data_IF_697639206888
#
_entry.id   IF_697639206888
#
_cell.length_a   1.000
_cell.length_b   1.000
_cell.length_c   1.000
_cell.angle_alpha   90.00
_cell.angle_beta   90.00
_cell.angle_gamma   90.00
#
_symmetry.space_group_name_H-M   'P 1'
#
loop_
_entity.id
_entity.type
_entity.pdbx_description
1 polymer ?
#
# COMPACT_ATOMS: atom_id res chain seq x y z
N UNK A 1 24.33 -40.32 -52.59
CA UNK A 1 25.52 -39.55 -52.45
C UNK A 1 25.61 -38.77 -51.00
N UNK A 2 25.94 -39.21 -50.07
CA UNK A 2 25.38 -38.68 -48.69
C UNK A 2 26.67 -37.90 -47.83
N UNK A 3 27.08 -36.61 -48.63
CA UNK A 3 28.11 -36.14 -48.05
C UNK A 3 28.25 -35.19 -46.24
N UNK A 4 28.92 -36.49 -45.81
CA UNK A 4 28.88 -35.94 -44.54
C UNK A 4 30.22 -34.50 -44.39
N UNK A 5 28.84 -32.90 -44.32
CA UNK A 5 30.14 -31.85 -44.09
C UNK A 5 30.94 -32.00 -42.62
N UNK A 6 31.92 -32.36 -42.85
CA UNK A 6 32.94 -32.56 -41.66
C UNK A 6 33.41 -31.70 -41.15
N UNK A 7 33.26 -29.85 -41.48
CA UNK A 7 34.14 -28.57 -40.67
C UNK A 7 33.25 -27.96 -40.43
N UNK A 8 33.11 -27.98 -39.15
CA UNK A 8 32.26 -27.10 -38.10
C UNK A 8 33.40 -26.37 -38.20
N UNK A 9 33.87 -24.67 -37.77
CA UNK A 9 34.65 -24.07 -37.22
C UNK A 9 35.07 -24.43 -36.36
N UNK A 10 36.76 -24.23 -36.22
CA UNK A 10 37.34 -24.38 -34.85
C UNK A 10 37.36 -23.87 -33.37
N UNK A 11 36.41 -22.94 -33.88
CA UNK A 11 35.88 -21.81 -32.79
C UNK A 11 34.34 -22.53 -31.75
N UNK A 12 34.01 -23.50 -32.63
CA UNK A 12 32.57 -24.27 -32.04
C UNK A 12 32.84 -25.44 -31.58
N UNK A 13 34.02 -26.08 -32.15
CA UNK A 13 34.96 -27.27 -31.46
C UNK A 13 35.80 -27.04 -30.16
N UNK A 14 36.09 -25.80 -29.91
CA UNK A 14 36.78 -25.40 -28.50
C UNK A 14 36.37 -25.74 -27.33
N UNK A 15 35.17 -25.88 -27.02
CA UNK A 15 34.50 -26.12 -25.44
C UNK A 15 34.54 -27.62 -25.64
N UNK A 16 34.69 -28.58 -26.77
CA UNK A 16 34.43 -29.65 -26.60
C UNK A 16 35.82 -30.74 -26.33
N UNK A 17 36.94 -29.40 -26.34
CA UNK A 17 38.57 -30.05 -26.25
C UNK A 17 38.45 -30.14 -24.84
N UNK A 18 39.49 -31.49 -25.17
CA UNK A 18 40.03 -31.91 -23.13
C UNK A 18 41.18 -31.41 -23.08
N UNK A 19 41.36 -31.31 -21.70
CA UNK A 19 43.06 -31.28 -21.15
C UNK A 19 43.50 -32.42 -20.46
N UNK A 20 43.90 -33.34 -20.14
CA UNK A 20 44.74 -34.30 -18.83
C UNK A 20 45.29 -33.95 -17.31
N UNK A 21 44.37 -34.07 -16.12
CA UNK A 21 45.46 -33.55 -15.12
C UNK A 21 45.70 -35.31 -14.92
N UNK A 22 46.85 -35.60 -15.00
CA UNK A 22 47.08 -36.65 -14.17
C UNK A 22 46.69 -38.41 -15.16
N UNK A 23 45.33 -38.74 -14.55
CA UNK A 23 44.74 -39.58 -15.62
C UNK A 23 43.23 -39.36 -16.45
N UNK A 24 42.77 -38.14 -15.77
CA UNK A 24 41.42 -37.79 -15.92
C UNK A 24 41.38 -36.69 -16.94
N UNK A 25 40.99 -37.17 -17.42
CA UNK A 25 40.34 -35.68 -18.85
C UNK A 25 39.17 -34.94 -18.32
N UNK A 26 39.50 -33.55 -18.38
CA UNK A 26 38.37 -32.68 -18.34
C UNK A 26 38.02 -31.67 -19.29
N UNK A 27 37.23 -31.34 -19.61
CA UNK A 27 36.86 -30.59 -20.56
C UNK A 27 36.79 -28.94 -20.45
N UNK A 28 37.07 -28.07 -21.49
CA UNK A 28 37.25 -26.80 -21.42
C UNK A 28 35.88 -26.16 -20.83
N UNK A 29 34.64 -27.06 -20.97
CA UNK A 29 33.42 -26.65 -21.00
C UNK A 29 33.02 -26.39 -19.74
N UNK A 30 33.55 -27.28 -19.15
CA UNK A 30 33.34 -27.34 -17.47
C UNK A 30 34.10 -26.23 -16.51
N UNK A 31 35.21 -25.75 -17.50
CA UNK A 31 35.72 -24.77 -16.29
C UNK A 31 35.09 -23.47 -16.78
N UNK A 32 34.31 -23.41 -18.13
CA UNK A 32 34.02 -22.40 -18.47
C UNK A 32 32.63 -22.26 -17.31
N UNK A 33 31.38 -23.25 -17.25
CA UNK A 33 30.58 -23.48 -16.65
C UNK A 33 31.14 -23.30 -15.08
N UNK A 34 32.12 -23.82 -14.27
CA UNK A 34 32.52 -23.20 -13.22
C UNK A 34 32.78 -21.75 -12.92
N UNK A 35 33.40 -21.75 -13.81
CA UNK A 35 33.53 -19.90 -14.40
C UNK A 35 32.12 -18.75 -13.89
N UNK A 36 31.39 -19.23 -15.00
CA UNK A 36 29.63 -18.66 -14.87
C UNK A 36 29.01 -18.78 -12.95
N UNK A 37 29.29 -20.38 -12.25
CA UNK A 37 28.66 -20.40 -11.44
C UNK A 37 29.68 -19.24 -10.36
N UNK A 38 30.83 -18.87 -10.41
CA UNK A 38 31.13 -17.85 -9.79
C UNK A 38 31.24 -16.94 -9.68
N UNK A 39 30.54 -16.11 -10.83
CA UNK A 39 30.22 -15.09 -11.54
C UNK A 39 28.94 -14.59 -11.45
N UNK A 40 27.91 -15.79 -11.35
CA UNK A 40 26.33 -15.74 -10.67
C UNK A 40 26.22 -15.53 -9.64
N UNK A 41 26.99 -16.43 -8.97
CA UNK A 41 27.23 -16.43 -7.23
C UNK A 41 27.68 -15.05 -7.14
N UNK A 42 28.71 -14.55 -7.07
CA UNK A 42 29.62 -13.03 -6.95
C UNK A 42 28.20 -12.15 -7.47
N UNK A 43 27.66 -12.06 -8.55
CA UNK A 43 26.51 -11.26 -8.61
C UNK A 43 25.40 -11.25 -7.36
N UNK A 44 25.32 -12.50 -7.34
CA UNK A 44 23.82 -12.93 -6.43
C UNK A 44 24.42 -12.26 -4.99
N UNK A 45 25.19 -12.85 -4.64
CA UNK A 45 26.14 -12.45 -3.16
C UNK A 45 26.50 -10.93 -3.14
N UNK A 46 27.20 -9.99 -3.81
CA UNK A 46 27.17 -9.12 -3.94
C UNK A 46 26.76 -7.70 -4.52
N UNK A 47 26.28 -8.03 -4.92
CA UNK A 47 25.09 -6.91 -5.97
C UNK A 47 23.91 -6.62 -5.04
N UNK A 48 23.54 -5.24 -5.23
CA UNK A 48 22.29 -5.02 -5.09
C UNK A 48 21.13 -5.70 -5.48
N UNK A 49 20.92 -5.91 -7.28
CA UNK A 49 20.03 -6.82 -7.48
C UNK A 49 19.70 -8.30 -7.31
N UNK A 50 20.83 -9.22 -6.84
CA UNK A 50 20.86 -10.10 -6.16
C UNK A 50 20.69 -10.50 -4.55
N UNK A 51 20.55 -9.16 -3.68
CA UNK A 51 19.97 -9.20 -2.23
C UNK A 51 18.67 -9.34 -2.41
N UNK A 52 18.27 -8.60 -3.33
CA UNK A 52 16.54 -8.02 -3.28
C UNK A 52 15.93 -9.49 -4.27
N UNK A 53 16.14 -10.57 -4.70
CA UNK A 53 15.81 -11.73 -5.41
C UNK A 53 15.96 -12.48 -4.12
N UNK A 54 17.29 -12.71 -3.27
CA UNK A 54 17.08 -13.38 -2.13
C UNK A 54 15.98 -13.47 -0.67
N UNK A 55 15.99 -11.86 -0.47
CA UNK A 55 14.93 -11.71 0.34
C UNK A 55 13.29 -11.70 -0.41
N UNK A 56 13.35 -11.74 -1.49
CA UNK A 56 11.84 -12.43 -2.32
C UNK A 56 11.23 -14.05 -1.59
N UNK A 57 12.49 -14.73 -1.88
CA UNK A 57 12.34 -15.89 -1.33
C UNK A 57 13.00 -16.82 -0.31
N UNK A 58 12.09 -16.89 0.78
CA UNK A 58 11.99 -18.67 1.29
C UNK A 58 12.81 -18.11 2.72
N UNK A 59 11.57 -17.51 3.72
CA UNK A 59 11.85 -17.81 5.03
C UNK A 59 10.24 -17.31 5.54
N UNK A 60 9.51 -18.40 6.06
CA UNK A 60 8.32 -17.72 6.97
C UNK A 60 9.17 -17.37 8.79
N UNK A 61 10.26 -18.20 8.87
CA UNK A 61 10.99 -17.56 10.07
C UNK A 61 10.72 -16.18 9.82
N UNK A 62 11.69 -15.44 9.11
CA UNK A 62 11.89 -13.84 8.73
C UNK A 62 10.56 -13.27 9.79
N UNK A 63 9.59 -13.81 9.13
CA UNK A 63 8.26 -13.10 10.04
C UNK A 63 7.89 -13.25 11.58
N UNK A 64 8.64 -14.31 11.55
CA UNK A 64 8.55 -14.60 13.26
C UNK A 64 9.54 -13.76 14.27
N UNK A 65 10.44 -13.42 13.48
CA UNK A 65 11.61 -12.66 14.75
C UNK A 65 11.41 -11.04 14.45
N UNK A 66 10.51 -10.86 13.37
CA UNK A 66 10.04 -9.20 13.43
C UNK A 66 9.03 -9.19 14.28
N UNK A 67 8.60 -9.75 15.31
CA UNK A 67 7.89 -9.59 16.41
C UNK A 67 6.54 -9.23 15.95
N UNK A 68 5.90 -9.90 14.45
CA UNK A 68 4.50 -10.27 14.01
C UNK A 68 3.96 -11.37 14.43
N UNK A 69 3.03 -10.90 15.21
CA UNK A 69 2.00 -12.37 15.95
C UNK A 69 1.91 -13.11 14.69
N UNK A 70 2.48 -14.66 15.08
CA UNK A 70 1.64 -15.61 14.14
C UNK A 70 0.86 -16.10 14.35
N UNK A 71 -0.49 -15.28 13.98
CA UNK A 71 -1.64 -15.05 13.96
C UNK A 71 -2.37 -16.03 13.30
N UNK A 72 -3.24 -16.82 14.30
CA UNK A 72 -4.21 -17.73 13.57
C UNK A 72 -4.87 -17.35 12.25
N UNK A 73 -4.62 -18.24 11.30
CA UNK A 73 -5.18 -18.32 10.10
C UNK A 73 -6.74 -18.78 9.91
N UNK A 74 -7.78 -17.68 9.70
CA UNK A 74 -9.36 -18.00 9.74
C UNK A 74 -9.59 -18.39 8.43
N UNK A 75 -9.44 -19.30 8.13
CA UNK A 75 -10.57 -19.99 6.26
C UNK A 75 -12.25 -19.56 6.51
N UNK A 76 -12.62 -18.95 5.66
CA UNK A 76 -14.22 -19.02 5.55
C UNK A 76 -14.36 -19.44 4.26
N UNK A 77 -15.78 -20.27 4.04
CA UNK A 77 -16.18 -21.44 3.21
C UNK A 77 -17.49 -21.15 3.26
N UNK A 78 -18.09 -21.22 2.37
CA UNK A 78 -19.61 -21.98 2.55
C UNK A 78 -20.00 -22.82 2.64
N UNK A 79 -21.00 -23.43 3.68
CA UNK A 79 -21.57 -24.61 3.31
C UNK A 79 -22.52 -25.02 2.44
N UNK A 80 -23.18 -26.40 2.34
CA UNK A 80 -23.57 -26.59 1.33
C UNK A 80 -25.20 -26.25 1.46
N UNK A 81 -25.63 -25.48 2.43
CA UNK A 81 -26.83 -25.08 3.18
C UNK A 81 -26.83 -23.48 3.07
N UNK A 82 -25.76 -23.14 2.20
CA UNK A 82 -25.77 -21.65 1.89
C UNK A 82 -25.39 -20.43 3.61
N UNK A 83 -25.05 -21.43 4.40
CA UNK A 83 -24.89 -20.75 5.32
C UNK A 83 -22.38 -20.14 5.24
N UNK A 84 -22.07 -19.18 6.34
CA UNK A 84 -20.65 -19.40 6.34
C UNK A 84 -19.92 -20.15 7.46
N UNK A 85 -19.10 -20.89 7.47
CA UNK A 85 -18.33 -20.96 8.36
C UNK A 85 -17.17 -20.52 8.31
N UNK A 86 -16.16 -20.85 9.50
CA UNK A 86 -14.29 -20.58 9.39
C UNK A 86 -13.86 -21.78 9.81
N UNK A 87 -12.78 -21.63 9.84
CA UNK A 87 -11.60 -22.85 9.97
C UNK A 87 -10.40 -21.87 10.65
N UNK A 88 -10.89 -22.11 12.16
CA UNK A 88 -9.03 -21.32 12.65
C UNK A 88 -8.36 -22.20 13.16
N UNK A 89 -7.00 -21.83 12.29
CA UNK A 89 -5.89 -22.60 12.42
C UNK A 89 -5.21 -21.73 13.54
N UNK A 90 -4.89 -22.08 14.44
CA UNK A 90 -3.80 -21.90 15.36
C UNK A 90 -2.67 -21.51 15.25
N UNK A 91 -2.08 -22.91 14.84
CA UNK A 91 -0.52 -22.17 13.95
C UNK A 91 -0.75 -23.34 12.48
N UNK A 92 -0.28 -23.46 11.63
CA UNK A 92 0.37 -24.26 10.12
C UNK A 92 -0.55 -25.90 10.23
N UNK A 93 0.23 -25.87 11.36
CA UNK A 93 -0.16 -27.68 11.14
C UNK A 93 -0.96 -28.35 12.70
N UNK A 94 -1.95 -27.44 13.50
CA UNK A 94 -2.82 -27.58 14.09
C UNK A 94 -4.09 -28.29 13.40
N UNK A 95 -5.03 -28.93 14.00
CA UNK A 95 -6.23 -29.31 13.51
C UNK A 95 -7.30 -27.82 13.89
N UNK A 96 -7.92 -27.24 12.69
CA UNK A 96 -8.79 -26.24 13.01
C UNK A 96 -9.72 -26.57 13.84
N UNK A 97 -9.86 -24.93 14.06
CA UNK A 97 -11.41 -25.67 15.42
C UNK A 97 -12.55 -24.66 14.02
N UNK A 98 -13.50 -25.44 13.86
CA UNK A 98 -14.82 -24.79 13.51
C UNK A 98 -15.63 -23.81 13.82
N UNK A 99 -15.91 -23.01 13.02
CA UNK A 99 -16.41 -21.60 13.43
C UNK A 99 -17.95 -21.69 12.71
N UNK A 100 -19.22 -21.30 13.62
CA UNK A 100 -20.45 -21.29 12.88
C UNK A 100 -20.45 -19.77 12.81
N UNK A 101 -20.25 -18.93 11.74
CA UNK A 101 -20.29 -17.19 11.90
C UNK A 101 -21.96 -16.68 11.33
N UNK A 102 -22.30 -17.77 10.26
CA UNK A 102 -23.75 -17.13 9.77
C UNK A 102 -24.38 -18.52 9.47
N UNK A 103 -25.69 -18.66 10.25
CA UNK A 103 -26.81 -19.53 10.05
C UNK A 103 -26.81 -19.60 8.55
N UNK A 104 -26.91 -20.87 8.55
CA UNK A 104 -27.60 -21.69 7.43
C UNK A 104 -28.72 -21.24 6.41
N UNK A 105 -28.82 -20.96 5.15
CA UNK A 105 -30.35 -20.22 4.68
C UNK A 105 -30.10 -18.87 4.44
N UNK A 106 -29.11 -18.23 4.59
CA UNK A 106 -29.03 -16.91 4.45
C UNK A 106 -27.94 -16.18 3.23
N UNK A 107 -27.65 -17.14 2.47
CA UNK A 107 -26.50 -16.75 1.44
C UNK A 107 -25.75 -15.82 1.67
N UNK A 108 -25.26 -15.47 2.42
CA UNK A 108 -23.76 -14.82 3.11
C UNK A 108 -22.99 -14.45 1.81
N UNK A 109 -22.34 -12.77 1.97
CA UNK A 109 -21.62 -12.41 1.53
C UNK A 109 -20.16 -12.01 2.36
N UNK A 110 -19.01 -12.64 2.10
CA UNK A 110 -17.81 -12.44 2.69
C UNK A 110 -16.95 -11.72 2.01
N UNK A 111 -16.46 -10.65 2.33
CA UNK A 111 -15.08 -10.18 1.84
C UNK A 111 -14.36 -10.11 3.07
N UNK A 112 -12.62 -10.14 2.48
CA UNK A 112 -11.41 -10.05 3.34
C UNK A 112 -10.99 -8.55 3.41
N UNK A 113 -10.47 -7.73 4.51
CA UNK A 113 -9.86 -6.58 5.15
C UNK A 113 -8.49 -6.46 4.76
N UNK A 114 -7.80 -6.07 3.63
CA UNK A 114 -6.36 -6.07 3.86
C UNK A 114 -5.53 -5.36 5.22
N UNK A 115 -6.07 -3.93 5.35
CA UNK A 115 -5.28 -3.60 6.23
C UNK A 115 -5.89 -3.71 7.73
N UNK A 116 -6.66 -4.38 7.93
CA UNK A 116 -7.61 -4.94 9.19
C UNK A 116 -7.07 -6.42 9.85
N UNK A 117 -6.75 -7.11 8.72
CA UNK A 117 -6.58 -8.66 8.36
C UNK A 117 -8.06 -9.27 8.96
N UNK A 118 -8.81 -8.52 9.02
CA UNK A 118 -10.37 -8.84 9.12
C UNK A 118 -11.65 -9.50 8.06
N UNK A 119 -12.53 -9.77 8.17
CA UNK A 119 -13.61 -9.92 7.62
C UNK A 119 -14.81 -9.45 7.71
N UNK A 120 -15.47 -8.85 6.50
CA UNK A 120 -16.90 -8.43 6.65
C UNK A 120 -17.59 -9.56 6.04
N UNK A 121 -18.43 -10.10 6.62
CA UNK A 121 -19.51 -10.50 6.86
C UNK A 121 -20.94 -9.70 6.43
N UNK A 122 -21.86 -10.07 5.51
CA UNK A 122 -23.34 -9.58 5.36
C UNK A 122 -24.15 -10.72 4.80
N UNK A 123 -25.48 -10.53 4.97
CA UNK A 123 -26.53 -11.75 5.14
C UNK A 123 -27.79 -10.71 4.86
N UNK A 124 -28.92 -11.10 4.58
CA UNK A 124 -30.31 -10.86 4.63
C UNK A 124 -30.60 -11.45 5.91
N UNK A 125 -31.49 -10.72 6.73
CA UNK A 125 -32.21 -11.31 7.83
C UNK A 125 -33.71 -11.98 7.42
N UNK A 126 -33.57 -12.85 7.63
CA UNK A 126 -35.19 -13.69 7.23
C UNK A 126 -36.04 -13.52 7.51
N UNK A 127 -35.98 -13.37 9.06
CA UNK A 127 -37.12 -12.85 9.36
C UNK A 127 -37.60 -11.24 9.44
N UNK A 128 -36.72 -10.75 8.96
CA UNK A 128 -36.78 -8.73 8.73
C UNK A 128 -36.60 -8.34 7.67
N UNK A 129 -36.10 -8.90 6.47
CA UNK A 129 -35.57 -8.69 5.33
C UNK A 129 -34.73 -7.95 5.33
N UNK A 130 -34.12 -7.33 6.74
CA UNK A 130 -33.47 -5.88 6.39
C UNK A 130 -31.61 -6.49 6.00
N UNK A 131 -30.68 -5.98 5.58
CA UNK A 131 -29.45 -6.39 5.66
C UNK A 131 -28.37 -6.04 7.26
N UNK A 132 -27.80 -7.19 7.30
CA UNK A 132 -27.03 -7.10 8.55
C UNK A 132 -25.44 -7.57 8.25
N UNK A 133 -25.08 -7.17 8.81
CA UNK A 133 -23.57 -7.15 8.63
C UNK A 133 -22.78 -7.19 9.51
N UNK A 134 -21.46 -8.21 9.60
CA UNK A 134 -20.61 -8.03 10.84
C UNK A 134 -19.25 -8.24 10.32
N UNK A 135 -18.18 -7.31 11.16
CA UNK A 135 -16.85 -7.33 11.21
C UNK A 135 -16.39 -8.03 11.66
N UNK A 136 -15.44 -9.04 11.27
CA UNK A 136 -14.97 -10.03 12.23
C UNK A 136 -13.76 -9.76 12.21
N UNK A 137 -12.87 -9.92 13.56
CA UNK A 137 -11.19 -9.98 13.61
C UNK A 137 -11.08 -11.21 12.80
N UNK A 138 -9.62 -11.26 12.53
CA UNK A 138 -8.23 -12.15 12.31
C UNK A 138 -8.96 -13.58 12.15
N UNK A 139 -9.23 -13.60 14.26
CA UNK A 139 -9.42 -14.76 14.96
C UNK A 139 -10.75 -15.37 14.66
N UNK A 140 -11.58 -14.11 13.96
CA UNK A 140 -12.87 -14.58 13.67
C UNK A 140 -14.15 -13.99 15.10
N UNK A 141 -13.46 -13.70 15.97
CA UNK A 141 -14.38 -12.88 16.69
C UNK A 141 -14.84 -11.54 16.56
N UNK A 142 -16.37 -11.15 16.70
CA UNK A 142 -16.98 -10.15 16.56
C UNK A 142 -16.37 -9.30 16.95
N UNK A 143 -15.76 -7.58 15.92
CA UNK A 143 -14.79 -6.61 16.56
C UNK A 143 -16.44 -5.55 17.00
N UNK A 144 -17.89 -5.59 16.80
CA UNK A 144 -18.70 -5.08 17.21
C UNK A 144 -19.02 -5.91 18.13
N UNK A 145 -19.79 -5.61 19.49
CA UNK A 145 -20.59 -6.12 20.63
C UNK A 145 -21.79 -6.88 19.79
N UNK A 146 -22.91 -7.50 20.44
CA UNK A 146 -24.07 -7.77 19.87
C UNK A 146 -25.11 -7.00 19.71
N UNK A 147 -24.78 -5.85 20.91
CA UNK A 147 -25.75 -4.60 20.76
C UNK A 147 -25.59 -3.49 19.48
N UNK A 148 -24.23 -3.36 18.99
CA UNK A 148 -23.74 -2.76 18.26
C UNK A 148 -24.14 -3.46 16.64
N UNK A 149 -24.69 -5.08 16.52
CA UNK A 149 -25.10 -5.60 15.40
C UNK A 149 -26.26 -5.01 14.44
N UNK A 150 -26.00 -3.76 14.07
CA UNK A 150 -27.16 -3.31 13.34
C UNK A 150 -27.87 -3.94 12.21
N UNK A 151 -28.89 -4.07 12.00
CA UNK A 151 -29.31 -4.54 10.97
C UNK A 151 -30.60 -3.07 10.63
N UNK A 152 -29.65 -2.54 9.39
CA UNK A 152 -29.78 -1.83 9.02
C UNK A 152 -31.05 -1.85 8.20
N UNK A 153 -32.41 -1.45 8.00
CA UNK A 153 -33.51 -1.72 7.35
C UNK A 153 -33.62 -0.63 6.24
N UNK A 154 -33.25 -0.64 5.29
CA UNK A 154 -33.17 0.01 4.03
C UNK A 154 -34.85 0.52 3.77
N UNK A 155 -34.99 1.86 3.68
CA UNK A 155 -36.29 2.18 3.39
C UNK A 155 -36.43 1.77 1.84
N UNK A 156 -37.43 0.79 2.08
CA UNK A 156 -37.76 0.50 0.41
C UNK A 156 -37.19 -0.75 -0.40
N UNK A 157 -37.53 -1.64 -1.33
CA UNK A 157 -37.10 -2.54 -1.84
C UNK A 157 -36.35 -2.32 -2.83
N UNK A 158 -34.86 -2.81 -2.80
CA UNK A 158 -33.48 -2.94 -3.54
C UNK A 158 -33.01 -4.76 -3.55
N UNK A 159 -33.38 -5.01 -4.55
CA UNK A 159 -32.83 -6.11 -4.76
C UNK A 159 -30.89 -6.22 -5.03
N UNK A 160 -30.62 -7.49 -4.18
CA UNK A 160 -29.55 -7.98 -3.56
C UNK A 160 -28.28 -8.05 -4.64
N UNK A 161 -29.02 -7.47 -6.12
CA UNK A 161 -27.97 -8.44 -6.95
C UNK A 161 -27.17 -7.12 -7.54
N UNK A 162 -27.06 -5.66 -6.34
CA UNK A 162 -26.07 -4.45 -6.96
C UNK A 162 -25.18 -4.45 -5.69
N UNK A 163 -25.23 -5.06 -4.76
CA UNK A 163 -24.83 -4.75 -3.35
C UNK A 163 -22.99 -5.74 -3.37
N UNK A 164 -22.22 -4.88 -3.73
CA UNK A 164 -21.00 -5.28 -3.23
C UNK A 164 -19.91 -4.87 -1.82
N UNK A 165 -20.11 -5.85 -1.14
CA UNK A 165 -19.79 -5.91 0.19
C UNK A 165 -18.38 -5.46 0.28
N UNK A 166 -17.46 -5.75 -0.71
CA UNK A 166 -15.95 -5.24 -1.17
C UNK A 166 -15.40 -5.76 -2.22
N UNK A 167 -15.09 -4.90 -2.87
CA UNK A 167 -13.97 -4.21 -3.35
C UNK A 167 -13.15 -3.25 -2.17
N UNK A 168 -12.36 -2.68 -2.16
CA UNK A 168 -12.55 -1.06 -2.65
C UNK A 168 -13.03 -0.67 -3.62
N UNK A 169 -14.47 -0.17 -3.62
CA UNK A 169 -14.85 0.18 -4.64
C UNK A 169 -14.00 0.57 -5.74
N UNK A 170 -13.83 0.36 -7.14
CA UNK A 170 -12.60 -0.16 -8.20
C UNK A 170 -11.98 1.62 -7.56
N UNK A 171 -12.95 2.84 -7.74
CA UNK A 171 -12.61 3.88 -7.39
C UNK A 171 -12.23 4.26 -6.04
N UNK A 172 -11.81 3.35 -5.56
CA UNK A 172 -10.86 3.75 -3.99
C UNK A 172 -9.69 2.71 -3.94
N UNK A 173 -9.28 1.85 -5.35
CA UNK A 173 -7.92 1.91 -4.72
C UNK A 173 -7.10 3.61 -5.62
N UNK A 174 -5.72 3.93 -4.78
CA UNK A 174 -5.51 4.84 -5.10
C UNK A 174 -5.31 5.19 -6.43
N UNK A 175 -5.28 6.49 -7.06
CA UNK A 175 -5.12 6.40 -8.54
C UNK A 175 -3.12 6.54 -8.75
N UNK A 176 -2.70 6.55 -7.38
CA UNK A 176 -1.36 6.97 -7.31
C UNK A 176 -0.82 6.30 -5.87
N UNK A 177 0.12 5.66 -5.52
CA UNK A 177 0.65 5.51 -4.58
C UNK A 177 2.33 5.22 -4.57
N UNK A 178 2.36 5.82 -3.71
CA UNK A 178 4.54 6.26 -3.54
C UNK A 178 4.45 5.37 -2.30
N UNK A 179 4.84 4.22 -2.26
CA UNK A 179 5.67 3.40 -1.30
C UNK A 179 7.04 4.27 -0.54
N UNK A 180 7.62 4.52 -1.37
CA UNK A 180 9.12 5.49 -1.08
C UNK A 180 9.97 4.33 -0.49
N UNK A 181 9.74 2.79 -1.45
CA UNK A 181 10.94 2.40 -1.12
C UNK A 181 12.13 2.08 -1.67
N UNK A 182 12.81 3.35 -2.76
CA UNK A 182 13.47 3.53 -3.30
C UNK A 182 14.88 3.84 -2.29
N UNK A 183 16.11 3.14 -2.31
CA UNK A 183 17.26 3.58 -2.12
C UNK A 183 17.85 5.10 -1.82
N UNK A 184 18.90 5.29 -0.97
CA UNK A 184 19.39 6.70 -0.81
C UNK A 184 19.49 7.24 -2.35
N UNK A 185 19.85 8.36 -2.91
CA UNK A 185 19.68 8.95 -3.97
C UNK A 185 19.11 9.05 -5.20
N UNK A 186 17.50 8.11 -4.95
CA UNK A 186 16.76 7.70 -6.14
C UNK A 186 16.46 9.01 -6.66
N UNK A 187 16.29 9.18 -7.82
CA UNK A 187 15.42 10.51 -8.51
C UNK A 187 13.97 10.38 -9.00
N UNK A 188 13.78 9.35 -8.92
CA UNK A 188 12.22 8.40 -9.62
C UNK A 188 11.60 7.72 -8.71
N UNK A 189 10.60 7.66 -8.36
CA UNK A 189 9.78 6.82 -6.91
C UNK A 189 8.49 6.07 -7.66
N UNK A 190 8.43 4.99 -7.46
CA UNK A 190 7.72 4.08 -8.21
C UNK A 190 6.07 4.02 -7.73
N UNK A 191 4.98 4.15 -8.67
CA UNK A 191 4.10 4.16 -8.20
C UNK A 191 3.65 2.65 -8.31
N UNK A 192 3.36 1.98 -7.10
CA UNK A 192 3.03 0.97 -6.66
C UNK A 192 1.16 0.49 -6.59
N UNK A 193 0.53 1.78 -7.36
CA UNK A 193 -0.32 1.44 -7.78
C UNK A 193 -1.01 0.91 -9.38
N UNK A 194 0.04 0.62 -9.79
CA UNK A 194 0.24 0.14 -11.23
C UNK A 194 -0.99 0.99 -12.42
N UNK A 195 -0.92 2.06 -12.40
CA UNK A 195 -1.54 3.22 -13.30
C UNK A 195 0.17 3.82 -13.85
N UNK A 196 1.47 3.74 -13.30
CA UNK A 196 2.30 4.23 -13.64
C UNK A 196 2.54 5.54 -13.73
N UNK A 197 1.51 6.46 -12.75
CA UNK A 197 2.17 7.63 -12.46
C UNK A 197 3.37 7.81 -11.33
N UNK A 198 4.42 8.05 -11.83
CA UNK A 198 5.67 7.59 -11.12
C UNK A 198 6.09 9.31 -10.79
N UNK A 199 6.17 9.59 -9.71
CA UNK A 199 7.16 10.71 -9.07
C UNK A 199 8.54 10.99 -9.61
N UNK A 200 9.04 11.93 -10.11
CA UNK A 200 10.30 12.42 -10.36
C UNK A 200 10.52 13.85 -9.72
N UNK A 201 12.12 13.79 -9.18
CA UNK A 201 12.59 15.06 -8.76
C UNK A 201 14.08 15.17 -9.68
N UNK A 202 14.47 16.34 -9.77
CA UNK A 202 15.70 17.03 -10.30
C UNK A 202 16.68 16.70 -9.17
N UNK A 203 18.20 16.23 -8.80
CA UNK A 203 19.06 15.93 -8.51
C UNK A 203 19.66 16.85 -7.09
N UNK A 204 19.58 18.09 -7.44
CA UNK A 204 20.30 18.74 -6.91
C UNK A 204 18.94 19.15 -5.86
N UNK A 205 17.53 19.27 -5.74
CA UNK A 205 16.33 19.53 -5.00
C UNK A 205 15.55 18.78 -4.94
N UNK A 206 16.02 17.32 -4.98
CA UNK A 206 15.37 15.98 -4.72
C UNK A 206 15.65 15.50 -3.53
N UNK A 207 14.59 15.42 -2.45
CA UNK A 207 14.41 14.93 -1.51
C UNK A 207 15.21 13.61 -0.72
N UNK A 208 15.73 13.68 0.08
CA UNK A 208 16.35 12.60 0.43
C UNK A 208 15.42 11.44 0.66
N UNK A 209 15.95 10.12 -0.55
CA UNK A 209 15.12 9.05 -0.16
C UNK A 209 16.06 7.65 0.53
N UNK A 210 15.11 7.23 1.43
CA UNK A 210 15.67 5.91 2.42
C UNK A 210 15.78 6.20 3.75
N UNK A 211 15.24 7.30 4.10
CA UNK A 211 14.71 7.92 5.45
C UNK A 211 14.08 6.57 6.45
N UNK A 212 14.11 6.68 7.46
CA UNK A 212 13.43 5.88 8.35
C UNK A 212 11.88 6.13 8.07
N UNK A 213 11.12 5.58 7.83
CA UNK A 213 9.72 5.58 7.17
C UNK A 213 9.11 5.64 9.11
N UNK A 214 7.09 5.52 9.09
CA UNK A 214 6.70 5.23 9.85
C UNK A 214 6.64 3.63 10.47
N UNK A 215 6.58 3.51 11.66
CA UNK A 215 6.42 2.15 11.85
C UNK A 215 5.45 1.21 11.95
N UNK A 216 4.27 2.48 11.48
CA UNK A 216 2.61 2.16 11.62
C UNK A 216 2.43 1.96 9.97
N UNK A 217 2.99 2.33 9.01
CA UNK A 217 3.03 2.09 7.61
C UNK A 217 3.12 0.49 6.92
N UNK A 218 2.11 0.23 6.97
CA UNK A 218 1.95 -1.51 6.51
C UNK A 218 2.59 -2.06 4.91
N UNK A 219 3.69 -0.74 4.19
CA UNK A 219 3.90 -0.80 2.80
C UNK A 219 5.27 0.26 3.10
N UNK A 220 5.24 0.88 4.04
CA UNK A 220 6.17 1.87 3.74
C UNK A 220 7.47 1.67 4.89
N UNK A 221 8.82 1.35 4.68
CA UNK A 221 9.85 1.09 5.34
C UNK A 221 10.45 2.19 5.56
N UNK A 222 10.57 2.85 4.53
CA UNK A 222 11.39 4.21 4.09
C UNK A 222 10.08 5.16 3.84
N UNK A 223 10.92 6.46 3.87
CA UNK A 223 10.38 7.98 3.63
C UNK A 223 11.08 8.55 3.04
N UNK A 224 10.66 9.86 2.54
CA UNK A 224 11.83 11.01 1.52
C UNK A 224 11.48 12.03 3.11
N UNK A 225 12.98 12.44 3.27
CA UNK A 225 13.11 13.47 4.03
C UNK A 225 13.32 15.15 3.18
N UNK A 226 12.55 16.03 3.41
CA UNK A 226 12.57 17.04 2.91
C UNK A 226 13.97 18.12 3.84
N UNK A 227 14.71 18.63 3.57
CA UNK A 227 15.31 19.77 4.01
C UNK A 227 14.99 20.82 4.52
N UNK A 228 13.64 21.54 3.69
CA UNK A 228 12.71 22.46 4.43
C UNK A 228 13.37 24.15 3.70
N UNK A 229 14.30 23.53 2.56
CA UNK A 229 14.90 25.16 1.46
C UNK A 229 14.21 24.78 0.22
N UNK A 230 14.35 23.75 -0.71
CA UNK A 230 13.93 23.57 -1.75
C UNK A 230 13.42 22.28 -2.58
N UNK A 231 13.36 21.02 -1.60
CA UNK A 231 13.14 19.69 -2.24
C UNK A 231 12.14 19.88 -2.35
N UNK A 232 11.60 19.09 -3.66
CA UNK A 232 10.91 18.88 -4.53
C UNK A 232 10.83 17.50 -4.99
N UNK A 233 9.75 16.68 -4.66
CA UNK A 233 9.18 15.44 -5.99
C UNK A 233 7.80 15.85 -6.51
N UNK A 234 8.13 15.42 -8.39
CA UNK A 234 6.90 15.88 -9.08
C UNK A 234 6.14 15.01 -8.99
N UNK A 235 4.75 15.04 -9.43
CA UNK A 235 3.68 13.91 -10.11
C UNK A 235 3.26 14.60 -10.96
N UNK A 236 2.52 13.59 -11.69
CA UNK A 236 1.42 14.32 -12.93
C UNK A 236 0.06 14.32 -12.67
N UNK A 237 -0.44 14.76 -12.89
CA UNK A 237 -1.99 15.46 -12.56
C UNK A 237 -3.17 14.27 -12.59
N UNK A 238 -3.12 13.63 -11.67
CA UNK A 238 -4.19 12.36 -11.24
C UNK A 238 -5.57 12.78 -10.63
N UNK A 239 -5.87 13.85 -10.04
CA UNK A 239 -6.78 14.75 -9.22
C UNK A 239 -7.02 15.72 -9.78
N UNK A 240 -8.68 15.91 -9.06
CA UNK A 240 -9.42 17.28 -9.68
C UNK A 240 -10.37 17.70 -8.60
N UNK A 241 -11.76 16.96 -9.54
CA UNK A 241 -12.77 17.54 -9.28
C UNK A 241 -13.09 17.08 -7.37
N UNK A 242 -13.58 15.63 -7.41
CA UNK A 242 -13.50 15.11 -6.29
C UNK A 242 -12.67 14.25 -5.71
N UNK A 243 -11.77 14.41 -4.47
CA UNK A 243 -10.52 13.62 -4.85
C UNK A 243 -9.91 13.35 -2.80
N UNK A 244 -9.46 12.57 -2.52
CA UNK A 244 -8.73 12.50 -1.23
C UNK A 244 -7.05 12.39 -1.48
N UNK A 245 -6.52 13.16 -0.59
CA UNK A 245 -5.08 12.71 -0.39
C UNK A 245 -4.88 12.01 1.08
N UNK A 246 -3.85 11.53 0.86
CA UNK A 246 -3.62 10.48 2.62
C UNK A 246 -2.32 10.27 2.33
N UNK A 247 -1.21 10.62 3.37
CA UNK A 247 0.10 10.27 3.57
C UNK A 247 0.24 10.14 4.82
N UNK A 248 1.50 9.70 5.70
CA UNK A 248 2.21 9.65 6.43
C UNK A 248 3.32 11.21 6.43
N UNK A 249 3.23 11.63 7.75
CA UNK A 249 4.32 12.60 7.85
C UNK A 249 4.88 12.72 9.44
N UNK A 250 6.03 13.56 9.49
CA UNK A 250 6.67 13.43 10.71
C UNK A 250 7.18 14.98 10.61
N UNK A 251 7.14 15.77 11.39
CA UNK A 251 7.37 17.35 11.65
C UNK A 251 8.17 18.30 13.01
N UNK A 252 8.85 19.07 13.16
CA UNK A 252 8.60 19.74 14.27
C UNK A 252 8.86 21.30 13.55
N UNK A 253 8.38 21.36 12.65
CA UNK A 253 8.49 22.77 12.17
C UNK A 253 6.78 23.40 12.51
N UNK A 254 7.03 24.62 12.77
CA UNK A 254 5.75 25.53 13.60
C UNK A 254 5.94 27.04 12.37
N UNK A 255 6.87 27.27 11.59
CA UNK A 255 7.11 28.26 11.24
C UNK A 255 5.72 28.79 10.04
N UNK A 256 5.43 29.56 9.56
CA UNK A 256 4.60 29.75 8.49
C UNK A 256 3.08 30.24 8.92
N UNK A 257 2.08 30.63 8.79
CA UNK A 257 0.64 30.67 9.19
C UNK A 257 -0.56 29.74 8.55
N UNK A 258 -1.14 29.65 9.77
CA UNK A 258 -2.40 29.19 9.74
C UNK A 258 -3.69 29.87 9.15
N UNK A 259 -3.35 30.87 8.38
CA UNK A 259 -4.76 31.99 8.17
C UNK A 259 -4.62 31.15 6.79
N UNK A 260 -3.75 30.49 5.61
CA UNK A 260 -4.16 30.42 4.20
C UNK A 260 -3.07 29.13 4.04
N UNK A 261 -3.57 28.75 3.03
CA UNK A 261 -2.35 27.27 3.27
C UNK A 261 -1.70 27.75 2.10
N UNK A 262 -1.47 28.78 1.31
CA UNK A 262 -0.03 29.31 1.17
C UNK A 262 0.80 30.06 1.83
N UNK A 263 0.65 30.01 3.22
CA UNK A 263 1.19 30.82 4.00
C UNK A 263 2.31 29.66 4.83
N UNK A 264 1.89 28.74 4.29
CA UNK A 264 2.59 27.57 5.01
C UNK A 264 3.48 27.00 4.10
N UNK A 265 4.77 25.92 4.53
CA UNK A 265 4.65 25.18 3.96
C UNK A 265 4.36 23.97 3.15
N UNK A 266 4.49 23.86 1.83
CA UNK A 266 4.09 22.89 0.95
C UNK A 266 4.12 21.66 0.96
N UNK A 267 3.30 20.83 1.71
CA UNK A 267 3.39 19.11 1.78
C UNK A 267 2.88 18.50 0.28
N UNK A 268 2.12 19.42 0.29
CA UNK A 268 1.30 18.62 -1.40
C UNK A 268 0.52 20.00 -2.21
N UNK A 269 0.91 20.33 -3.73
CA UNK A 269 0.81 21.09 -4.07
C UNK A 269 0.01 21.07 -5.45
N UNK A 270 -0.95 21.27 -5.85
CA UNK A 270 -1.50 21.30 -6.97
C UNK A 270 -1.13 22.14 -8.06
N UNK A 271 -0.62 23.16 -7.96
CA UNK A 271 0.05 24.22 -8.44
C UNK A 271 0.97 24.95 -7.83
N UNK A 272 1.89 25.50 -8.25
CA UNK A 272 3.23 26.21 -7.61
C UNK A 272 3.24 27.68 -7.87
N UNK A 273 2.80 28.05 -9.69
CA UNK A 273 2.72 28.83 -10.40
C UNK A 273 1.15 29.51 -10.51
N UNK A 274 0.55 29.08 -10.97
CA UNK A 274 -1.31 29.29 -11.06
C UNK A 274 -1.51 28.87 -10.14
N UNK A 275 -1.98 30.11 -9.15
CA UNK A 275 -2.61 29.95 -7.61
C UNK A 275 -4.53 29.93 -7.66
N UNK A 276 -4.59 30.11 -9.04
CA UNK A 276 -6.26 30.41 -9.74
C UNK A 276 -6.51 28.75 -10.07
N UNK A 277 -7.58 28.18 -9.52
CA UNK A 277 -7.79 26.92 -9.20
C UNK A 277 -7.03 26.02 -8.76
N UNK A 278 -6.26 26.43 -7.93
CA UNK A 278 -5.26 25.07 -7.30
C UNK A 278 -5.77 24.97 -5.66
N UNK A 279 -5.26 23.94 -5.35
CA UNK A 279 -5.19 23.36 -3.73
C UNK A 279 -4.08 22.90 -3.62
N UNK A 280 -4.02 22.98 -1.80
CA UNK A 280 -2.65 22.03 -1.69
C UNK A 280 -2.81 22.11 -0.01
N UNK A 281 -2.50 20.96 0.48
CA UNK A 281 -2.02 20.42 2.30
C UNK A 281 -0.53 21.08 2.63
N UNK A 282 -0.53 21.66 3.67
CA UNK A 282 0.62 22.68 3.70
C UNK A 282 0.35 22.46 5.30
N UNK A 283 2.14 22.61 6.01
CA UNK A 283 2.25 22.85 6.81
C UNK A 283 2.46 24.28 7.74
N UNK A 284 1.58 24.88 8.33
CA UNK A 284 1.99 26.32 8.98
C UNK A 284 1.03 26.80 10.41
N UNK A 285 2.22 27.02 11.22
CA UNK A 285 1.85 27.85 12.35
C UNK A 285 1.67 25.88 13.23
N UNK A 286 2.79 25.14 13.05
CA UNK A 286 2.42 23.80 13.57
C UNK A 286 1.07 23.06 12.99
N UNK A 287 -0.08 23.47 12.37
CA UNK A 287 -0.91 22.78 12.12
C UNK A 287 -0.96 22.57 10.45
N UNK A 288 -2.03 21.04 10.19
CA UNK A 288 -1.93 20.80 8.79
C UNK A 288 -3.23 21.75 8.31
N UNK A 289 -2.97 22.33 7.28
CA UNK A 289 -3.74 23.44 6.18
C UNK A 289 -3.82 22.51 5.24
N UNK A 290 -5.53 22.59 4.53
CA UNK A 290 -5.98 22.26 3.76
C UNK A 290 -6.67 23.13 3.21
N UNK A 291 -6.59 23.69 1.68
CA UNK A 291 -7.67 24.43 1.26
C UNK A 291 -7.23 24.77 -0.07
N UNK A 292 -8.57 25.31 -1.05
CA UNK A 292 -8.03 25.80 -2.31
C UNK A 292 -8.62 26.96 -2.65
N UNK A 293 -7.72 27.53 -3.99
CA UNK A 293 -7.76 28.71 -4.14
C UNK A 293 -7.34 29.80 -3.32
N UNK A 294 -7.25 31.13 -3.51
CA UNK A 294 -6.52 32.08 -2.70
C UNK A 294 -7.24 33.18 -1.47
N UNK A 295 -8.33 32.43 -1.38
CA UNK A 295 -9.23 33.42 -0.38
C UNK A 295 -8.89 32.37 1.22
N UNK A 296 -8.59 33.16 2.25
CA UNK A 296 -8.31 31.97 3.30
C UNK A 296 -9.91 31.84 4.04
N UNK A 297 -10.84 32.17 3.71
CA UNK A 297 -12.21 31.50 3.83
C UNK A 297 -12.31 29.34 3.35
N UNK A 298 -11.26 29.64 2.32
CA UNK A 298 -11.10 28.39 1.65
C UNK A 298 -9.80 27.94 2.27
N UNK A 299 -9.53 27.92 3.34
CA UNK A 299 -8.78 26.94 4.30
C UNK A 299 -9.39 26.29 5.26
N UNK A 300 -9.01 24.95 5.92
CA UNK A 300 -9.35 24.48 6.95
C UNK A 300 -7.83 24.43 7.88
N UNK A 301 -7.98 23.95 9.05
CA UNK A 301 -6.74 23.83 9.64
C UNK A 301 -6.84 22.57 10.74
N UNK A 302 -6.01 21.82 11.04
CA UNK A 302 -5.74 20.77 12.00
C UNK A 302 -5.72 21.40 13.31
N UNK A 303 -5.79 21.04 14.49
CA UNK A 303 -4.96 21.05 15.66
C UNK A 303 -3.52 20.94 15.57
N UNK A 304 -2.09 21.16 16.37
CA UNK A 304 -1.06 21.27 16.17
C UNK A 304 -1.03 19.72 16.26
N UNK A 305 0.43 19.54 15.13
CA UNK A 305 0.45 18.55 14.94
C UNK A 305 2.46 18.02 14.43
N UNK A 306 2.86 19.51 14.71
CA UNK A 306 4.82 19.74 14.46
C UNK A 306 4.77 19.23 15.71
N UNK A 307 5.20 17.87 16.31
CA UNK A 307 4.91 17.49 17.66
C UNK A 307 6.59 16.10 17.69
N UNK A 308 6.87 16.34 16.48
CA UNK A 308 7.68 15.42 16.40
C UNK A 308 7.40 13.86 16.02
N UNK A 309 5.94 13.79 16.12
CA UNK A 309 5.76 12.35 15.81
C UNK A 309 5.52 11.97 14.60
N UNK A 310 4.89 10.90 13.90
CA UNK A 310 4.41 10.66 12.74
C UNK A 310 2.95 10.79 13.21
N UNK A 311 2.35 11.38 11.60
CA UNK A 311 0.65 11.75 11.70
C UNK A 311 0.42 11.20 10.57
N UNK A 312 -1.07 10.39 10.20
CA UNK A 312 -1.41 10.09 9.31
C UNK A 312 -2.56 11.21 8.88
N UNK A 313 -2.04 11.73 7.56
CA UNK A 313 -3.09 12.80 7.22
C UNK A 313 -4.06 12.52 6.08
N UNK A 314 -5.79 12.91 6.28
CA UNK A 314 -6.21 12.50 5.30
C UNK A 314 -6.87 13.70 4.78
N UNK A 315 -7.02 14.33 3.10
CA UNK A 315 -7.59 15.68 2.92
C UNK A 315 -8.97 15.30 2.17
N UNK A 316 -9.86 15.32 2.03
CA UNK A 316 -11.01 15.00 1.22
C UNK A 316 -11.85 16.67 0.79
N UNK A 317 -11.84 16.17 -0.96
CA UNK A 317 -12.84 17.16 -1.51
C UNK A 317 -14.06 16.46 -2.04
N UNK A 318 -15.18 17.49 -1.99
CA UNK A 318 -16.42 16.95 -2.86
C UNK A 318 -16.57 18.59 -3.57
N UNK A 319 -16.55 18.70 -4.60
CA UNK A 319 -16.88 19.94 -5.55
C UNK A 319 -18.04 19.98 -5.50
N UNK A 320 -19.37 19.14 -5.81
CA UNK A 320 -20.56 19.70 -5.83
C UNK A 320 -21.00 19.92 -4.48
N UNK A 321 -20.94 19.95 -3.27
CA UNK A 321 -20.88 20.25 -2.02
C UNK A 321 -20.38 21.42 -1.63
N UNK A 322 -18.98 21.54 -2.13
CA UNK A 322 -18.38 22.50 -1.61
C UNK A 322 -17.64 21.94 -0.20
N UNK A 323 -17.51 20.74 -0.07
CA UNK A 323 -17.28 20.90 1.09
C UNK A 323 -15.53 20.20 1.40
N UNK A 324 -15.02 20.53 2.13
CA UNK A 324 -13.23 19.64 2.58
C UNK A 324 -13.62 19.36 3.74
N UNK A 325 -12.52 18.00 3.99
CA UNK A 325 -12.50 17.38 5.54
C UNK A 325 -10.80 17.10 5.45
N UNK A 326 -10.39 17.45 6.56
CA UNK A 326 -9.39 16.65 7.29
C UNK A 326 -9.32 15.98 8.64
N UNK A 327 -8.66 14.58 8.11
CA UNK A 327 -8.51 13.82 9.35
C UNK A 327 -7.37 13.39 9.94
N UNK A 328 -6.93 13.58 10.89
CA UNK A 328 -6.01 13.10 11.70
C UNK A 328 -5.51 11.93 12.60
N UNK A 329 -5.29 10.95 12.16
CA UNK A 329 -4.66 9.47 12.78
C UNK A 329 -6.49 9.34 12.78
N UNK A 330 -7.03 8.94 11.61
CA UNK A 330 -8.30 8.75 11.80
C UNK A 330 -9.53 9.74 12.53
N UNK A 331 -9.05 10.56 13.02
CA UNK A 331 -10.06 11.19 13.83
C UNK A 331 -10.11 12.81 12.81
N UNK A 332 -11.87 13.25 13.10
CA UNK A 332 -12.11 14.78 12.40
C UNK A 332 -11.06 16.05 13.14
N UNK A 333 -10.18 16.46 12.13
CA UNK A 333 -9.10 17.33 12.24
C UNK A 333 -10.05 18.79 12.26
N UNK A 334 -10.80 19.13 11.26
CA UNK A 334 -11.31 19.62 11.42
C UNK A 334 -12.64 19.73 9.92
N UNK A 335 -13.40 20.42 9.58
CA UNK A 335 -14.66 20.20 8.54
C UNK A 335 -15.33 21.74 8.37
N UNK A 336 -15.28 21.96 6.86
CA UNK A 336 -16.29 23.20 6.38
C UNK A 336 -17.32 22.10 6.05
N UNK A 337 -18.60 23.14 6.34
CA UNK A 337 -19.45 22.65 5.50
C UNK A 337 -20.08 23.94 4.87
N UNK A 338 -20.94 24.42 3.81
CA UNK A 338 -21.33 25.62 3.28
C UNK A 338 -22.42 25.46 3.80
N UNK A 339 -22.67 26.79 3.86
CA UNK A 339 -23.85 27.70 3.90
C UNK A 339 -24.63 27.41 3.11
#
# INVERSE_FOLDING_TARGET
TVTTVTRLPESQLLLGRTFSIGETQIMYGTLVMFLLFIIVWFILKETQFGRHVYAVGDNPEATRLTGVATNRVLLLYHDNRGGVRGLLYPTPDATPTELALVASGTQPRVVFHPMSQGWLVSWINPATGGLVYEALRADGTPLLDSDSRQAYQWPTSTTSAGLALACPAAQSVPVQQLAFEEVTGAEMFDDTSGFGNDATCDSATCPLAGASGTPLGPRSDFALAFDGQDDTATISRTIQNDFSVAFWFRSTQVTGSANQWQQGAALVAGDTTSITNSFGIALGAGRILFGIGTAPANTISSPPVADGAWHFVTATRQQRSGQLRLYIDGTDGSRRQPG
#
